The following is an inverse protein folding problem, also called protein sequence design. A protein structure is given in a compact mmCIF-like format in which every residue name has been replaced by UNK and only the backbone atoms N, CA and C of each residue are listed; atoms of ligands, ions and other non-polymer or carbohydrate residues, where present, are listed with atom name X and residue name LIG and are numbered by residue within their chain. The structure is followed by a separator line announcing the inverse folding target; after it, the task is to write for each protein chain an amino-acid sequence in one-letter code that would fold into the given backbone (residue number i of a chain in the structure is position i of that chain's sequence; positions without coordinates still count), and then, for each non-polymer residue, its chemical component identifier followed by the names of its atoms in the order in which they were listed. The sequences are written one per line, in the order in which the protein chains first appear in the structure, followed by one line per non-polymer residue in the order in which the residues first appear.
data_IF_152309071723
#
_entry.id   IF_152309071723
#
_cell.length_a   1.000
_cell.length_b   1.000
_cell.length_c   1.000
_cell.angle_alpha   90.00
_cell.angle_beta   90.00
_cell.angle_gamma   90.00
#
_symmetry.space_group_name_H-M   'P 1'
#
loop_
_entity.id
_entity.type
_entity.pdbx_description
1 polymer ?
#
# COMPACT_ATOMS: atom_id res chain seq x y z
N UNK A 1 3.65 10.01 15.04
CA UNK A 1 5.15 10.29 13.86
C UNK A 1 5.23 8.81 13.43
N UNK A 2 5.45 7.65 13.96
CA UNK A 2 5.82 6.35 13.36
C UNK A 2 5.10 5.72 13.41
N UNK A 3 3.32 5.95 13.73
CA UNK A 3 2.17 4.56 13.49
C UNK A 3 1.82 4.85 12.37
N UNK A 4 1.81 5.56 11.18
CA UNK A 4 1.81 5.52 9.71
C UNK A 4 2.75 4.79 8.59
N UNK A 5 3.64 5.58 9.22
CA UNK A 5 5.05 5.16 8.62
C UNK A 5 5.64 3.80 8.70
N UNK A 6 4.95 3.32 10.10
CA UNK A 6 5.66 1.70 9.58
C UNK A 6 4.78 0.87 9.73
N UNK A 7 4.72 -0.21 9.26
CA UNK A 7 4.30 -1.31 9.90
C UNK A 7 5.26 -1.39 11.23
N UNK A 8 4.73 -1.60 12.16
CA UNK A 8 5.36 -1.75 13.35
C UNK A 8 5.99 -3.52 13.79
N UNK A 9 5.16 -4.39 13.33
CA UNK A 9 5.51 -5.35 13.13
C UNK A 9 5.55 -6.15 12.26
N UNK A 10 6.91 -6.76 11.38
CA UNK A 10 6.83 -8.31 10.97
C UNK A 10 7.13 -9.62 11.54
N UNK A 11 6.02 -10.25 11.95
CA UNK A 11 5.97 -11.12 12.49
C UNK A 11 6.13 -12.47 11.69
N UNK A 12 7.04 -12.45 10.87
CA UNK A 12 7.24 -13.70 9.80
C UNK A 12 8.48 -13.53 9.14
N UNK A 13 9.44 -14.60 9.41
CA UNK A 13 10.33 -14.42 8.59
C UNK A 13 10.55 -15.92 7.94
N UNK A 14 11.01 -16.12 6.44
CA UNK A 14 11.59 -17.06 6.01
C UNK A 14 12.44 -17.67 5.36
N UNK A 15 13.08 -19.09 5.25
CA UNK A 15 14.30 -19.33 5.13
C UNK A 15 14.26 -19.12 2.87
N UNK A 16 15.35 -19.12 2.25
CA UNK A 16 15.52 -18.95 1.18
C UNK A 16 14.86 -20.45 0.01
N UNK A 17 13.83 -20.01 -0.45
CA UNK A 17 13.38 -21.32 -1.68
C UNK A 17 12.00 -21.41 -0.79
N UNK A 18 11.98 -21.16 1.03
CA UNK A 18 10.12 -21.45 1.43
C UNK A 18 9.28 -20.88 1.12
N UNK A 19 9.65 -19.79 0.30
CA UNK A 19 8.62 -18.46 -0.02
C UNK A 19 8.51 -18.28 -1.52
N UNK A 20 7.98 -18.88 -2.60
CA UNK A 20 7.88 -18.31 -3.49
C UNK A 20 6.95 -17.25 -4.66
N UNK A 21 6.92 -15.85 -4.46
CA UNK A 21 6.19 -15.80 -5.16
C UNK A 21 5.73 -15.77 -6.47
N UNK A 22 4.29 -15.71 -7.55
CA UNK A 22 3.86 -15.84 -8.37
C UNK A 22 3.98 -14.00 -8.84
N UNK A 23 4.28 -14.17 -10.70
CA UNK A 23 4.13 -13.06 -11.21
C UNK A 23 2.77 -12.21 -11.37
N UNK A 24 2.36 -12.81 -10.76
CA UNK A 24 0.62 -12.15 -11.28
C UNK A 24 0.10 -11.15 -11.21
N UNK A 25 1.24 -10.18 -10.05
CA UNK A 25 1.08 -8.35 -10.21
C UNK A 25 2.39 -8.32 -9.63
N UNK A 26 2.72 -6.62 -10.24
CA UNK A 26 3.77 -6.43 -9.50
C UNK A 26 3.82 -6.04 -7.80
N UNK A 27 2.76 -5.39 -7.51
CA UNK A 27 2.08 -5.24 -5.90
C UNK A 27 1.38 -6.61 -5.63
N UNK A 28 1.90 -6.80 -4.43
CA UNK A 28 0.96 -7.99 -3.63
C UNK A 28 0.60 -9.05 -4.05
N UNK A 29 2.17 -9.53 -5.37
CA UNK A 29 1.44 -11.13 -5.96
C UNK A 29 1.64 -12.10 -4.50
N UNK A 30 0.51 -12.70 -5.35
CA UNK A 30 0.55 -14.04 -4.67
C UNK A 30 1.59 -14.67 -4.50
N UNK A 31 1.81 -15.63 -3.46
CA UNK A 31 2.81 -16.79 -2.94
C UNK A 31 2.35 -18.26 -2.13
N UNK A 32 3.32 -18.77 -2.68
CA UNK A 32 2.96 -20.37 -2.70
C UNK A 32 4.63 -20.38 -1.29
N UNK A 33 3.94 -20.90 -0.25
CA UNK A 33 4.77 -21.08 1.45
C UNK A 33 5.13 -22.62 1.35
N UNK A 34 6.09 -23.18 1.56
CA UNK A 34 6.06 -24.77 2.65
C UNK A 34 6.62 -24.70 3.54
N UNK A 35 6.16 -25.04 4.55
CA UNK A 35 6.27 -25.28 5.80
C UNK A 35 5.27 -24.34 6.75
N UNK A 36 5.48 -24.57 8.10
CA UNK A 36 4.68 -23.68 9.06
C UNK A 36 5.14 -22.23 9.18
N UNK A 37 4.09 -21.75 9.42
CA UNK A 37 4.13 -20.14 9.91
C UNK A 37 3.92 -19.92 11.07
N UNK A 38 4.66 -19.38 11.67
CA UNK A 38 5.07 -19.05 13.20
C UNK A 38 5.65 -17.72 13.36
N UNK A 39 4.63 -16.83 14.91
CA UNK A 39 5.26 -15.49 15.08
C UNK A 39 6.20 -15.21 15.68
N UNK A 40 7.57 -14.38 15.48
CA UNK A 40 8.78 -13.81 16.12
C UNK A 40 8.21 -13.11 17.37
N UNK A 41 8.92 -14.35 18.30
CA UNK A 41 8.84 -13.70 20.25
C UNK A 41 9.46 -11.96 19.68
N UNK A 42 10.11 -11.96 19.32
CA UNK A 42 11.00 -9.96 18.59
C UNK A 42 10.36 -9.80 17.42
N UNK A 43 9.81 -9.19 17.18
CA UNK A 43 9.04 -8.73 16.12
C UNK A 43 10.32 -7.71 15.42
N UNK A 44 10.18 -7.57 14.14
CA UNK A 44 11.03 -6.75 13.25
C UNK A 44 10.32 -5.51 12.98
N UNK A 45 10.92 -4.46 13.90
CA UNK A 45 10.45 -2.74 13.29
C UNK A 45 10.52 -2.57 11.94
N UNK A 46 9.46 -2.05 11.12
CA UNK A 46 9.73 -1.88 9.69
C UNK A 46 9.19 -0.72 9.35
N UNK A 47 10.27 0.27 9.07
CA UNK A 47 10.66 1.61 9.09
C UNK A 47 9.94 1.80 7.86
N UNK A 48 9.25 2.26 6.82
CA UNK A 48 8.55 2.36 5.43
C UNK A 48 9.12 3.64 4.66
N UNK A 49 9.20 5.06 5.20
CA UNK A 49 10.02 6.35 4.90
C UNK A 49 10.27 6.90 6.19
N UNK A 50 11.81 7.26 5.67
CA UNK A 50 12.39 8.55 6.30
C UNK A 50 12.12 9.78 6.43
N UNK A 51 11.21 10.44 5.03
CA UNK A 51 10.35 11.44 5.22
C UNK A 51 9.64 11.91 4.30
N UNK A 52 8.88 12.89 4.55
CA UNK A 52 7.80 13.37 3.28
C UNK A 52 8.29 12.64 1.86
N UNK A 53 9.20 12.70 1.27
CA UNK A 53 9.84 13.11 -0.19
C UNK A 53 9.83 11.34 -0.53
N UNK A 54 10.33 10.86 0.47
CA UNK A 54 10.18 8.86 0.65
C UNK A 54 8.88 8.74 0.26
N UNK A 55 7.99 9.09 1.02
CA UNK A 55 6.44 8.65 1.07
C UNK A 55 5.90 9.25 -0.27
N UNK A 56 6.12 10.36 -1.00
CA UNK A 56 5.84 10.76 -2.39
C UNK A 56 6.61 9.75 -3.73
N UNK A 57 7.70 9.62 -3.61
CA UNK A 57 8.26 8.66 -4.15
C UNK A 57 7.94 7.12 -4.18
N UNK A 58 7.43 7.06 -3.19
CA UNK A 58 6.97 5.32 -2.98
C UNK A 58 5.69 5.49 -3.37
N UNK A 59 4.59 6.95 -3.31
CA UNK A 59 2.73 6.67 -3.86
C UNK A 59 3.35 6.86 -4.86
N UNK A 60 4.75 7.72 -5.87
CA UNK A 60 4.57 7.23 -7.25
C UNK A 60 4.77 6.13 -7.99
N UNK A 61 5.87 5.42 -7.28
CA UNK A 61 6.44 3.80 -7.59
C UNK A 61 5.10 3.13 -7.66
N UNK A 62 4.18 3.10 -6.33
CA UNK A 62 3.15 2.01 -6.35
C UNK A 62 1.83 2.28 -7.28
N UNK A 63 1.73 3.81 -7.51
CA UNK A 63 0.61 4.08 -8.18
C UNK A 63 1.15 3.46 -9.82
N UNK A 64 2.39 3.48 -10.15
CA UNK A 64 2.93 3.27 -11.75
C UNK A 64 2.94 1.69 -11.40
N UNK A 65 3.33 0.79 -10.96
CA UNK A 65 3.57 -0.46 -10.68
C UNK A 65 1.93 -1.25 -10.52
N UNK A 66 1.15 -0.58 -10.13
CA UNK A 66 -0.51 -0.90 -10.07
C UNK A 66 -0.97 -0.79 -11.12
N UNK A 67 -0.45 0.21 -12.06
CA UNK A 67 -1.24 0.71 -13.33
C UNK A 67 -0.55 -0.33 -14.32
N UNK A 68 0.41 -1.06 -13.94
CA UNK A 68 0.95 -2.32 -15.05
C UNK A 68 0.03 -3.44 -14.63
N UNK A 69 -0.61 -3.42 -13.93
CA UNK A 69 -1.50 -4.51 -13.14
C UNK A 69 -1.83 -5.19 -14.14
N UNK A 70 -2.81 -6.27 -14.73
CA UNK A 70 -3.79 -6.55 -16.07
C UNK A 70 -5.12 -6.14 -15.11
N UNK A 71 -5.95 -5.31 -15.82
CA UNK A 71 -7.07 -4.13 -15.26
C UNK A 71 -8.32 -5.20 -15.30
N UNK A 72 -8.71 -4.92 -14.35
CA UNK A 72 -10.49 -5.20 -14.15
C UNK A 72 -10.96 -3.80 -14.31
N UNK A 73 -11.42 -3.51 -15.85
CA UNK A 73 -12.34 -2.09 -16.14
C UNK A 73 -13.35 -1.73 -14.96
N UNK A 74 -12.79 -1.08 -14.03
CA UNK A 74 -13.40 0.12 -13.15
C UNK A 74 -14.29 1.12 -13.73
N UNK A 75 -15.59 1.41 -13.12
CA UNK A 75 -16.61 2.70 -13.78
C UNK A 75 -16.28 3.65 -13.31
N UNK A 76 -15.63 4.71 -13.82
CA UNK A 76 -15.62 6.29 -13.43
C UNK A 76 -16.12 6.55 -11.96
N UNK A 77 -17.56 6.81 -12.18
CA UNK A 77 -18.16 6.52 -11.06
C UNK A 77 -17.66 6.04 -9.41
N UNK A 78 -17.31 4.42 -9.57
CA UNK A 78 -16.34 3.73 -8.74
C UNK A 78 -15.28 4.46 -8.01
N UNK A 79 -14.67 5.28 -8.65
CA UNK A 79 -13.38 5.98 -8.65
C UNK A 79 -13.47 7.22 -7.70
N UNK A 80 -14.47 8.24 -7.99
CA UNK A 80 -15.27 9.09 -7.03
C UNK A 80 -15.73 8.89 -6.08
N UNK A 81 -16.58 8.27 -5.85
CA UNK A 81 -17.30 7.47 -4.50
C UNK A 81 -16.25 6.82 -3.57
N UNK A 82 -15.35 6.18 -4.33
CA UNK A 82 -14.24 5.69 -3.52
C UNK A 82 -13.10 6.29 -2.91
N UNK A 83 -12.87 7.67 -3.30
CA UNK A 83 -12.01 8.62 -3.00
C UNK A 83 -12.58 9.03 -1.65
N UNK A 84 -13.86 9.55 -1.50
CA UNK A 84 -14.53 9.77 0.40
C UNK A 84 -14.09 8.53 0.98
N UNK A 85 -14.96 7.98 0.73
CA UNK A 85 -14.68 6.50 1.44
C UNK A 85 -12.95 5.93 1.53
N UNK A 86 -12.48 6.16 1.21
CA UNK A 86 -11.15 5.77 1.47
C UNK A 86 -10.34 6.86 2.06
N UNK A 87 -10.46 8.07 1.77
CA UNK A 87 -10.20 9.20 2.88
C UNK A 87 -10.58 9.24 4.47
N UNK A 88 -11.85 8.80 4.16
CA UNK A 88 -12.66 8.42 5.62
C UNK A 88 -12.01 7.53 6.23
N UNK A 89 -11.99 6.61 5.95
CA UNK A 89 -11.21 5.01 6.04
C UNK A 89 -9.86 5.21 6.40
N UNK A 90 -8.92 5.75 6.14
CA UNK A 90 -7.87 5.90 6.27
C UNK A 90 -7.80 7.14 7.89
N UNK A 91 -8.14 8.38 7.48
CA UNK A 91 -7.95 9.68 8.30
C UNK A 91 -8.61 9.11 9.90
N UNK A 92 -10.17 8.70 9.85
CA UNK A 92 -10.87 8.06 10.72
C UNK A 92 -10.63 6.75 11.33
N UNK A 93 -10.78 6.27 10.26
CA UNK A 93 -10.96 4.48 10.65
C UNK A 93 -9.69 4.01 11.06
N UNK A 94 -8.36 4.50 10.41
CA UNK A 94 -6.68 4.54 10.72
C UNK A 94 -6.42 5.43 12.06
N UNK A 95 -7.17 6.12 12.30
CA UNK A 95 -6.81 7.54 13.37
C UNK A 95 -6.03 8.14 12.45
N UNK A 96 -5.69 8.82 11.40
CA UNK A 96 -4.99 9.40 11.17
C UNK A 96 -5.09 10.45 11.49
N UNK A 97 -6.23 11.30 11.74
CA UNK A 97 -6.20 12.44 13.08
C UNK A 97 -5.69 12.61 13.53
N UNK A 98 -4.98 11.75 14.50
CA UNK A 98 -4.02 12.21 15.65
C UNK A 98 -2.33 12.13 15.16
N UNK A 99 -2.36 12.33 14.19
CA UNK A 99 -0.88 12.76 13.21
C UNK A 99 -0.91 13.94 12.72
N UNK A 100 -2.14 14.46 12.85
CA UNK A 100 -2.07 16.06 12.66
C UNK A 100 -1.82 16.37 11.03
N UNK A 101 -1.76 17.17 10.46
CA UNK A 101 -1.74 17.20 8.70
C UNK A 101 -0.86 16.05 8.28
N UNK A 102 -0.23 15.48 9.01
CA UNK A 102 1.05 14.62 7.75
C UNK A 102 -0.53 13.52 7.82
N UNK A 103 -1.44 13.21 9.20
CA UNK A 103 -2.13 12.06 8.74
C UNK A 103 -3.58 12.72 7.55
N UNK A 104 -3.26 13.75 7.36
CA UNK A 104 -4.24 14.79 6.39
C UNK A 104 -3.41 14.07 5.09
N UNK A 105 -2.34 13.98 4.52
CA UNK A 105 -1.33 13.90 3.66
C UNK A 105 -1.49 12.42 3.20
N UNK A 106 -1.00 12.23 4.44
CA UNK A 106 -1.42 9.95 4.01
C UNK A 106 -2.62 10.02 4.06
N UNK A 107 -3.96 10.39 4.15
CA UNK A 107 -5.04 9.94 3.56
C UNK A 107 -5.69 10.22 2.46
N UNK A 108 -5.16 11.76 2.46
CA UNK A 108 -5.07 12.04 0.66
C UNK A 108 -4.63 11.36 -0.43
N UNK A 109 -3.28 10.76 0.07
CA UNK A 109 -2.22 9.83 -0.77
C UNK A 109 -3.62 8.64 -1.34
N UNK A 110 -3.99 8.15 -0.42
CA UNK A 110 -4.34 6.62 0.11
C UNK A 110 -6.11 6.93 -0.83
N UNK A 111 -6.71 7.70 -0.53
CA UNK A 111 -7.52 8.39 -1.71
C UNK A 111 -7.22 8.63 -3.27
N UNK A 112 -6.42 9.36 -3.33
CA UNK A 112 -5.83 9.26 -4.62
C UNK A 112 -5.17 7.60 -5.27
N UNK A 113 -4.76 7.21 -4.76
CA UNK A 113 -4.12 6.33 -5.12
C UNK A 113 -4.64 5.24 -6.28
N UNK A 114 -6.24 4.73 -6.21
CA UNK A 114 -6.66 4.39 -7.07
C UNK A 114 -6.97 5.44 -8.41
N UNK A 115 -7.18 6.65 -8.15
CA UNK A 115 -7.71 7.52 -8.70
C UNK A 115 -5.97 7.37 -10.47
N UNK A 116 -4.98 7.93 -9.37
CA UNK A 116 -3.68 8.10 -9.86
C UNK A 116 -2.95 6.67 -10.69
N UNK A 117 -3.42 5.77 -10.25
CA UNK A 117 -2.77 4.17 -10.56
C UNK A 117 -3.77 4.14 -12.21
N UNK A 118 -5.21 4.50 -11.49
CA UNK A 118 -5.61 4.24 -13.02
C UNK A 118 -5.73 5.01 -14.52
N UNK A 119 -5.47 6.89 -13.74
CA UNK A 119 -4.96 7.16 -15.19
C UNK A 119 -3.83 6.92 -15.80
N UNK A 120 -2.49 6.71 -14.95
CA UNK A 120 -1.34 6.12 -15.01
C UNK A 120 -1.58 4.66 -16.06
N UNK A 121 -2.54 4.24 -15.94
CA UNK A 121 -3.25 2.97 -16.61
C UNK A 121 -3.30 3.44 -18.23
N UNK A 122 -3.92 4.87 -18.24
CA UNK A 122 -4.30 4.90 -19.40
C UNK A 122 -3.46 5.65 -20.57
N UNK A 123 -2.75 6.25 -19.63
CA UNK A 123 -1.55 6.98 -20.74
C UNK A 123 -0.37 6.21 -21.25
N UNK A 124 -0.32 4.97 -20.51
CA UNK A 124 0.56 4.12 -21.03
C UNK A 124 -0.42 3.09 -22.13
N UNK A 125 -0.83 3.41 -22.59
CA UNK A 125 -1.82 2.45 -23.52
C UNK A 125 -1.74 3.06 -24.76
#
# INVERSE_FOLDING_TARGET
WLRTIAVLERNTISYRGLKRYDEDKEIHPTYKFNGEIKKLENPIIHLVDDDISDLLNRFNRYTTWRARDPKKNKKYWSLIFGFEIRFLKSFIGKKGYKEGLLGVLIAMLCALYPIVSHLKAHENR
#
